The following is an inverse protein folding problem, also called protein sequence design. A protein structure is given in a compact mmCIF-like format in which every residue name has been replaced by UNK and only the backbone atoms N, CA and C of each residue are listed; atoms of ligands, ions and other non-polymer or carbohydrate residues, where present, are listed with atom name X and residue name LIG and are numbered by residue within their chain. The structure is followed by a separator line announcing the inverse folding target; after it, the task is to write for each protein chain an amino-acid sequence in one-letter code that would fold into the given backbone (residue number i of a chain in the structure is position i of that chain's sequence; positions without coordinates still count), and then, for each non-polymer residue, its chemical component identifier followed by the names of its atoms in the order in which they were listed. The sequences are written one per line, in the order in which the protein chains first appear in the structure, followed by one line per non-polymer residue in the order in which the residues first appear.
data_IF_667022671050
#
_entry.id   IF_667022671050
#
_cell.length_a   1.000
_cell.length_b   1.000
_cell.length_c   1.000
_cell.angle_alpha   90.00
_cell.angle_beta   90.00
_cell.angle_gamma   90.00
#
_symmetry.space_group_name_H-M   'P 1'
#
loop_
_entity.id
_entity.type
_entity.pdbx_description
1 polymer ?
#
# COMPACT_ATOMS: atom_id res chain seq x y z
N UNK A 1 10.87 2.72 -34.90
CA UNK A 1 11.08 1.57 -34.55
C UNK A 1 10.86 1.72 -33.03
N UNK A 2 9.35 1.37 -32.48
CA UNK A 2 9.46 2.00 -30.87
C UNK A 2 9.35 0.65 -30.48
N UNK A 3 10.16 0.03 -29.54
CA UNK A 3 10.20 -1.28 -28.64
C UNK A 3 9.31 -1.08 -27.77
N UNK A 4 8.72 -1.81 -27.55
CA UNK A 4 7.74 -2.32 -25.82
C UNK A 4 8.36 -3.48 -25.26
N UNK A 5 8.49 -2.89 -24.27
CA UNK A 5 9.38 -3.49 -23.07
C UNK A 5 8.48 -4.59 -22.33
N UNK A 6 8.37 -5.34 -22.97
CA UNK A 6 7.50 -6.71 -22.16
C UNK A 6 8.33 -6.88 -20.85
N UNK A 7 7.69 -6.74 -19.35
CA UNK A 7 8.03 -7.17 -18.47
C UNK A 7 7.96 -9.45 -18.32
N UNK A 8 8.90 -9.52 -18.88
CA UNK A 8 9.35 -11.13 -18.10
C UNK A 8 9.11 -11.75 -17.09
N UNK A 9 7.87 -11.91 -16.67
CA UNK A 9 7.66 -12.46 -15.71
C UNK A 9 8.19 -14.25 -16.33
N UNK A 10 9.42 -14.83 -15.88
CA UNK A 10 9.47 -16.11 -15.89
C UNK A 10 8.64 -16.75 -15.40
N UNK A 11 7.64 -17.82 -16.70
CA UNK A 11 7.06 -18.97 -16.43
C UNK A 11 7.86 -20.03 -16.30
N UNK A 12 8.20 -20.43 -14.86
CA UNK A 12 9.00 -21.48 -14.63
C UNK A 12 8.22 -22.10 -13.01
N UNK A 13 7.25 -22.24 -13.04
CA UNK A 13 6.32 -23.73 -12.04
C UNK A 13 5.39 -24.16 -12.87
N UNK A 14 5.33 -24.98 -13.30
CA UNK A 14 4.30 -26.05 -14.02
C UNK A 14 2.84 -25.71 -12.50
N UNK A 15 1.46 -25.17 -13.65
CA UNK A 15 0.49 -25.63 -12.74
C UNK A 15 0.15 -27.12 -12.69
N UNK A 16 0.03 -27.14 -11.35
CA UNK A 16 -0.60 -27.97 -10.43
C UNK A 16 -1.11 -27.94 -9.39
N UNK A 17 -2.60 -27.29 -9.03
CA UNK A 17 -3.40 -27.20 -7.92
C UNK A 17 -2.05 -27.39 -6.47
N UNK A 18 -2.36 -26.40 -6.39
CA UNK A 18 -1.79 -26.04 -4.83
C UNK A 18 -3.10 -25.95 -4.12
N UNK A 19 -3.25 -27.39 -3.75
CA UNK A 19 -3.51 -27.24 -2.46
C UNK A 19 -2.90 -27.08 -1.32
N UNK A 20 -3.19 -26.53 -0.23
CA UNK A 20 -2.45 -26.35 0.92
C UNK A 20 -2.00 -27.31 1.46
N UNK A 21 -1.11 -27.41 1.40
CA UNK A 21 -0.32 -29.24 2.36
C UNK A 21 -0.05 -28.69 3.74
N UNK A 22 -1.00 -29.19 4.40
CA UNK A 22 -0.94 -29.52 5.64
C UNK A 22 0.26 -30.39 5.93
N UNK A 23 1.40 -30.05 5.90
CA UNK A 23 2.85 -30.71 6.54
C UNK A 23 2.88 -30.65 7.91
N UNK A 24 2.36 -31.03 8.91
CA UNK A 24 2.46 -30.72 10.24
C UNK A 24 4.13 -31.73 10.56
N UNK A 25 4.84 -30.68 10.35
CA UNK A 25 5.81 -31.00 11.09
C UNK A 25 6.46 -30.84 12.78
N UNK A 26 6.31 -32.05 13.51
CA UNK A 26 6.67 -32.17 14.91
C UNK A 26 7.64 -31.71 15.21
N UNK A 27 8.16 -30.39 15.83
CA UNK A 27 9.11 -29.67 16.24
C UNK A 27 8.98 -30.25 17.79
N UNK A 28 9.94 -31.28 18.01
CA UNK A 28 10.50 -31.49 19.02
C UNK A 28 10.80 -30.61 20.49
N UNK A 29 10.34 -30.11 21.24
CA UNK A 29 10.91 -29.19 22.61
C UNK A 29 12.11 -29.93 23.04
N UNK A 30 13.48 -29.06 22.92
CA UNK A 30 14.37 -29.10 23.54
C UNK A 30 15.11 -27.80 24.72
N UNK A 31 14.39 -28.59 26.19
CA UNK A 31 14.98 -27.38 27.32
C UNK A 31 16.24 -27.54 27.37
N UNK A 32 16.80 -26.50 27.46
CA UNK A 32 17.93 -25.47 27.98
C UNK A 32 18.80 -25.19 27.03
N UNK A 33 18.70 -23.93 27.60
CA UNK A 33 20.26 -22.98 27.49
C UNK A 33 20.03 -21.68 28.09
N UNK A 34 19.74 -21.16 28.62
CA UNK A 34 20.11 -19.89 29.62
C UNK A 34 21.31 -18.97 29.19
N UNK A 35 21.56 -18.02 28.84
CA UNK A 35 22.48 -16.79 28.81
C UNK A 35 22.36 -15.88 29.67
N UNK A 36 23.29 -16.35 30.61
CA UNK A 36 23.66 -14.98 31.92
C UNK A 36 23.78 -13.70 31.12
N UNK A 37 22.99 -12.59 31.32
CA UNK A 37 23.68 -11.50 32.34
C UNK A 37 22.43 -10.09 32.77
N UNK A 38 22.27 -10.16 34.14
CA UNK A 38 22.40 -9.23 34.75
C UNK A 38 22.33 -7.67 35.08
N UNK A 39 22.18 -6.52 34.25
CA UNK A 39 22.51 -5.29 35.06
C UNK A 39 21.44 -4.30 34.86
N UNK A 40 21.36 -4.16 36.33
CA UNK A 40 20.31 -3.08 37.17
C UNK A 40 19.60 -2.10 36.37
N UNK A 41 18.07 -1.84 36.49
CA UNK A 41 17.23 -0.26 35.48
C UNK A 41 17.69 0.39 36.47
N UNK A 42 18.11 1.82 36.57
CA UNK A 42 17.73 2.66 37.33
C UNK A 42 18.45 3.91 36.60
N UNK A 43 17.54 5.03 35.91
CA UNK A 43 17.74 5.90 35.71
C UNK A 43 18.09 6.56 34.04
N UNK A 44 16.75 6.20 33.49
CA UNK A 44 16.97 7.13 32.18
C UNK A 44 15.72 7.96 32.80
N UNK A 45 15.88 8.99 33.03
CA UNK A 45 14.32 9.77 32.37
C UNK A 45 14.56 10.50 31.71
N UNK A 46 13.07 9.70 30.80
CA UNK A 46 12.56 10.29 29.38
C UNK A 46 11.70 11.56 30.07
N UNK A 47 12.06 12.68 29.46
CA UNK A 47 11.02 14.29 29.15
C UNK A 47 9.53 13.33 29.11
N UNK A 48 8.61 13.86 30.10
CA UNK A 48 7.25 13.53 29.78
C UNK A 48 6.81 14.62 28.63
N UNK A 49 6.63 14.01 27.41
CA UNK A 49 5.23 14.96 26.47
C UNK A 49 4.05 14.73 26.65
N UNK A 50 4.15 15.83 27.36
CA UNK A 50 2.08 16.36 27.51
C UNK A 50 1.76 15.11 26.41
N UNK A 51 0.14 14.76 27.39
CA UNK A 51 -0.75 13.86 27.14
C UNK A 51 -1.66 14.35 25.66
N UNK A 52 -0.73 14.45 24.44
CA UNK A 52 -1.51 15.13 23.39
C UNK A 52 -2.85 14.30 23.00
N UNK A 53 -3.89 15.23 23.25
CA UNK A 53 -5.29 14.80 23.01
C UNK A 53 -5.26 13.86 21.77
N UNK A 54 -6.25 12.77 21.70
CA UNK A 54 -6.28 11.98 20.80
C UNK A 54 -6.68 13.28 19.50
N UNK A 55 -5.90 13.33 18.09
CA UNK A 55 -6.48 14.16 17.40
C UNK A 55 -7.80 12.73 17.23
N UNK A 56 -8.96 13.43 16.45
CA UNK A 56 -9.43 12.80 15.63
C UNK A 56 -9.22 11.91 14.63
N UNK A 57 -8.53 11.28 14.44
CA UNK A 57 -7.89 10.87 12.77
C UNK A 57 -9.31 11.38 11.51
N UNK A 58 -8.91 12.21 10.66
CA UNK A 58 -9.52 12.45 9.67
C UNK A 58 -9.87 11.56 8.83
N UNK A 59 -11.35 10.82 8.67
CA UNK A 59 -11.01 9.72 8.09
C UNK A 59 -12.77 9.63 7.62
N UNK A 60 -13.15 9.42 6.54
CA UNK A 60 -14.70 9.33 6.17
C UNK A 60 -14.99 7.81 5.27
N UNK A 61 -16.25 6.66 5.41
CA UNK A 61 -16.21 5.42 4.49
C UNK A 61 -17.18 5.95 4.02
N UNK A 62 -17.32 5.67 2.62
CA UNK A 62 -18.12 5.57 1.19
C UNK A 62 -18.65 4.94 0.85
N UNK A 63 -19.56 3.81 0.62
CA UNK A 63 -20.17 2.43 -0.02
C UNK A 63 -20.45 2.73 -1.16
N UNK A 64 -19.93 2.46 -2.11
CA UNK A 64 -20.30 2.49 -3.51
C UNK A 64 -20.94 1.40 -4.42
N UNK A 65 -21.88 1.66 -5.33
CA UNK A 65 -22.22 0.55 -6.39
C UNK A 65 -22.49 0.85 -7.52
N UNK A 66 -21.21 0.29 -8.03
CA UNK A 66 -20.75 0.23 -9.32
C UNK A 66 -21.15 -1.02 -10.64
N UNK A 67 -21.52 -0.49 -12.37
CA UNK A 67 -22.46 -1.55 -12.14
C UNK A 67 -23.61 -1.31 -13.27
N UNK A 68 -24.35 -2.28 -14.14
CA UNK A 68 -25.42 -1.75 -15.02
C UNK A 68 -26.10 -2.77 -14.10
N UNK A 69 -27.97 -2.32 -14.24
CA UNK A 69 -28.75 -3.09 -13.56
C UNK A 69 -28.84 -4.15 -12.84
N UNK A 70 -28.04 -5.05 -13.65
CA UNK A 70 -28.26 -6.13 -13.36
C UNK A 70 -26.81 -7.23 -12.73
N UNK A 71 -25.37 -6.27 -12.75
CA UNK A 71 -24.46 -6.12 -12.31
C UNK A 71 -24.08 -5.58 -11.63
N UNK A 72 -24.62 -5.53 -10.24
CA UNK A 72 -23.84 -4.24 -9.90
C UNK A 72 -22.75 -4.99 -8.42
N UNK A 73 -21.51 -4.39 -8.88
CA UNK A 73 -20.74 -4.63 -7.30
C UNK A 73 -20.01 -3.34 -6.46
N UNK A 74 -20.21 -3.90 -4.93
CA UNK A 74 -19.88 -3.07 -3.86
C UNK A 74 -18.89 -3.01 -3.50
N UNK A 75 -18.38 -1.42 -3.60
CA UNK A 75 -16.94 -1.18 -2.83
C UNK A 75 -16.54 -0.47 -1.58
N UNK A 76 -16.09 -0.21 -0.69
CA UNK A 76 -16.14 0.48 0.05
C UNK A 76 -14.76 1.54 0.09
N UNK A 77 -15.08 2.72 0.04
CA UNK A 77 -13.71 3.93 -0.21
C UNK A 77 -13.72 4.36 0.97
N UNK A 78 -12.43 4.42 1.26
CA UNK A 78 -12.22 5.50 2.93
C UNK A 78 -11.09 6.38 2.00
N UNK A 79 -11.24 7.46 2.40
CA UNK A 79 -10.33 8.87 2.49
C UNK A 79 -9.83 9.01 3.90
N UNK A 80 -8.51 9.03 3.96
CA UNK A 80 -8.04 9.58 5.13
C UNK A 80 -6.65 10.46 5.56
N UNK A 81 -6.36 11.14 6.08
CA UNK A 81 -5.73 11.83 6.93
C UNK A 81 -4.69 10.71 7.10
N UNK A 82 -3.48 10.73 7.19
CA UNK A 82 -2.40 10.06 7.44
C UNK A 82 -1.19 10.29 7.53
N UNK A 83 0.01 9.61 8.45
CA UNK A 83 1.49 9.59 8.37
C UNK A 83 1.80 8.39 7.79
N UNK A 84 2.18 7.85 6.89
CA UNK A 84 2.03 6.59 6.22
C UNK A 84 3.47 5.61 7.08
N UNK A 85 4.84 6.60 7.77
CA UNK A 85 5.73 5.77 8.46
C UNK A 85 5.02 5.81 9.98
N UNK A 86 4.32 6.74 10.69
CA UNK A 86 3.90 6.95 11.75
C UNK A 86 2.71 5.79 11.61
N UNK A 87 1.65 5.54 11.29
CA UNK A 87 0.15 5.24 11.26
C UNK A 87 0.00 3.93 10.26
N UNK A 88 0.53 4.07 9.12
CA UNK A 88 0.54 2.25 8.03
C UNK A 88 1.32 1.76 8.72
N UNK A 89 3.03 1.84 8.84
CA UNK A 89 3.94 1.19 9.39
C UNK A 89 3.48 1.00 10.81
N UNK A 90 3.57 2.14 12.09
CA UNK A 90 4.14 2.13 13.27
C UNK A 90 2.43 2.45 13.94
N UNK A 91 1.58 1.89 13.68
CA UNK A 91 0.39 2.69 14.37
C UNK A 91 0.71 2.67 16.05
N UNK A 92 0.72 3.61 16.56
CA UNK A 92 0.37 4.28 17.79
C UNK A 92 -0.96 3.81 18.20
N UNK A 93 -0.74 4.19 19.63
CA UNK A 93 -0.22 3.35 20.36
C UNK A 93 0.46 1.77 20.28
N UNK A 94 1.50 1.77 20.90
CA UNK A 94 2.51 0.16 21.13
C UNK A 94 1.90 -0.35 21.98
N UNK A 95 0.73 -0.41 22.46
CA UNK A 95 0.23 -1.31 23.55
C UNK A 95 0.14 -2.75 22.93
N UNK A 96 0.49 -3.43 23.70
CA UNK A 96 1.06 -5.09 23.53
C UNK A 96 -0.30 -5.55 23.37
N UNK A 97 -1.84 -5.21 23.39
CA UNK A 97 -2.88 -5.65 23.47
C UNK A 97 -3.22 -5.64 22.48
N UNK A 98 -2.92 -4.03 21.52
CA UNK A 98 -3.32 -3.60 20.19
C UNK A 98 -2.23 -4.42 19.22
N UNK A 99 -1.11 -4.57 19.49
CA UNK A 99 -0.15 -5.06 18.51
C UNK A 99 -0.02 -6.58 18.46
N UNK A 100 -1.01 -7.23 19.72
CA UNK A 100 -1.40 -8.83 19.50
C UNK A 100 -2.44 -9.07 18.47
N UNK A 101 -3.08 -7.77 19.03
CA UNK A 101 -4.53 -8.11 17.57
C UNK A 101 -4.25 -7.35 16.36
N UNK A 102 -3.35 -6.90 15.96
CA UNK A 102 -2.92 -6.83 14.37
C UNK A 102 -1.90 -7.70 13.91
N UNK A 103 -1.12 -8.60 15.02
CA UNK A 103 -0.72 -9.63 14.44
C UNK A 103 -1.48 -10.81 14.05
N UNK A 104 -2.41 -11.23 15.37
CA UNK A 104 -3.75 -12.38 15.09
C UNK A 104 -4.38 -11.48 13.62
N UNK A 105 -4.98 -10.31 13.14
CA UNK A 105 -5.51 -10.17 12.10
C UNK A 105 -4.88 -9.28 11.19
N UNK A 106 -3.41 -9.84 11.08
CA UNK A 106 -2.68 -9.90 9.55
C UNK A 106 -2.54 -11.42 9.39
N UNK A 107 -2.34 -12.26 10.45
CA UNK A 107 -2.51 -13.62 10.17
C UNK A 107 -3.38 -14.15 9.99
N UNK A 108 -5.06 -13.87 10.30
CA UNK A 108 -6.25 -14.00 9.92
C UNK A 108 -6.35 -14.07 8.22
N UNK A 109 -6.28 -12.55 7.93
CA UNK A 109 -6.21 -12.09 6.81
C UNK A 109 -5.11 -12.74 5.47
N UNK A 110 -3.84 -13.47 6.25
CA UNK A 110 -3.06 -13.79 5.25
C UNK A 110 -3.48 -15.30 5.13
N UNK A 111 -4.28 -15.55 5.63
CA UNK A 111 -4.99 -17.42 5.43
C UNK A 111 -6.12 -17.28 4.89
N UNK A 112 -6.89 -16.12 4.49
CA UNK A 112 -7.81 -15.94 3.93
C UNK A 112 -7.99 -15.51 3.08
N UNK A 113 -9.31 -15.33 2.12
CA UNK A 113 -9.39 -14.74 0.45
C UNK A 113 -9.53 -12.85 0.66
N UNK A 114 -8.94 -12.59 1.96
CA UNK A 114 -8.46 -11.03 2.04
C UNK A 114 -7.24 -11.00 2.11
N UNK A 115 -6.59 -10.81 1.46
CA UNK A 115 -5.12 -10.20 1.58
C UNK A 115 -5.01 -8.86 1.16
N UNK A 116 -4.34 -7.99 1.59
CA UNK A 116 -4.67 -6.19 1.68
C UNK A 116 -2.77 -5.85 1.33
N UNK A 117 -3.04 -4.68 0.32
CA UNK A 117 -1.82 -3.96 -0.25
C UNK A 117 -2.09 -2.53 0.11
N UNK A 118 -0.66 -2.30 -0.34
CA UNK A 118 -0.49 -0.40 0.26
C UNK A 118 0.48 -0.55 -0.79
N UNK A 119 0.36 0.67 -1.60
CA UNK A 119 1.40 1.60 -2.51
C UNK A 119 2.33 2.25 -1.75
N UNK A 120 4.06 1.71 -1.88
CA UNK A 120 4.35 2.93 -1.72
C UNK A 120 5.30 3.78 -2.80
N UNK A 121 5.85 5.02 -2.61
CA UNK A 121 6.68 5.27 -4.13
C UNK A 121 7.76 5.71 -3.71
N UNK A 122 8.68 4.89 -4.58
CA UNK A 122 10.27 4.58 -4.44
C UNK A 122 10.51 5.72 -5.62
N UNK A 123 11.50 6.61 -4.74
CA UNK A 123 12.69 7.58 -5.44
C UNK A 123 13.76 6.84 -5.94
N UNK A 124 13.82 6.78 -7.33
CA UNK A 124 15.01 6.25 -7.85
C UNK A 124 16.45 7.52 -8.09
N UNK A 125 16.99 7.77 -7.43
CA UNK A 125 18.06 8.54 -7.54
C UNK A 125 19.27 7.80 -8.39
N UNK A 126 20.11 8.25 -8.93
CA UNK A 126 20.73 7.71 -10.40
C UNK A 126 21.49 6.67 -9.61
N UNK A 127 21.84 6.42 -8.70
CA UNK A 127 22.55 5.46 -8.45
C UNK A 127 22.19 4.35 -6.97
N UNK A 128 21.09 4.41 -5.93
CA UNK A 128 20.81 3.78 -5.18
C UNK A 128 19.36 3.86 -4.61
N UNK A 129 18.62 2.32 -4.46
CA UNK A 129 17.68 2.30 -3.60
C UNK A 129 17.70 3.15 -2.64
N UNK A 130 17.79 4.37 -2.52
CA UNK A 130 17.68 5.33 -1.14
C UNK A 130 16.16 5.81 -1.43
N UNK A 131 15.15 4.99 -0.52
CA UNK A 131 14.42 5.44 0.20
C UNK A 131 12.86 4.61 -0.05
N UNK A 132 13.14 3.37 0.75
CA UNK A 132 12.29 2.27 1.15
C UNK A 132 12.48 3.09 2.17
N UNK A 133 11.01 3.91 2.69
CA UNK A 133 10.94 4.54 3.86
C UNK A 133 11.27 4.10 5.43
N UNK A 134 12.43 4.58 5.49
CA UNK A 134 12.71 3.95 7.12
C UNK A 134 11.96 3.34 8.02
N UNK A 135 10.91 4.01 8.21
CA UNK A 135 9.97 3.07 8.76
C UNK A 135 8.97 2.13 8.38
N UNK A 136 9.21 1.85 7.40
CA UNK A 136 8.74 0.51 6.67
C UNK A 136 9.86 -0.51 6.85
N UNK A 137 11.02 0.08 6.63
CA UNK A 137 12.43 -1.45 7.06
C UNK A 137 12.47 -1.52 8.33
N UNK A 138 12.74 -0.33 9.56
CA UNK A 138 12.19 -0.14 10.85
C UNK A 138 10.80 -1.36 11.08
N UNK A 139 9.78 -1.11 10.84
CA UNK A 139 8.93 -1.83 11.24
C UNK A 139 8.88 -3.56 10.97
N UNK A 140 9.96 -3.61 9.68
CA UNK A 140 10.25 -5.09 9.31
C UNK A 140 11.07 -5.77 10.60
N UNK A 141 11.64 -5.30 11.06
CA UNK A 141 12.70 -5.11 12.21
C UNK A 141 11.86 -5.31 13.37
N UNK A 142 11.07 -5.19 13.64
CA UNK A 142 10.42 -5.20 15.31
C UNK A 142 9.98 -7.00 15.32
N UNK A 143 9.40 -7.27 14.34
CA UNK A 143 9.12 -8.72 14.50
C UNK A 143 9.95 -9.94 12.99
N UNK A 144 10.48 -10.46 13.49
CA UNK A 144 10.49 -11.57 12.44
C UNK A 144 9.41 -11.81 11.49
N UNK A 145 9.95 -11.91 10.30
CA UNK A 145 9.31 -12.93 9.20
C UNK A 145 9.06 -14.34 9.28
N UNK A 146 8.07 -14.93 9.37
CA UNK A 146 7.96 -16.03 9.35
C UNK A 146 7.65 -17.12 8.20
N UNK A 147 6.98 -16.14 7.22
CA UNK A 147 6.57 -16.61 6.09
C UNK A 147 6.81 -16.33 4.88
N UNK A 148 7.54 -15.37 4.81
CA UNK A 148 8.50 -14.75 3.71
C UNK A 148 9.57 -14.99 3.72
N UNK A 149 10.67 -14.54 2.82
CA UNK A 149 11.96 -14.07 3.34
C UNK A 149 11.97 -12.44 4.15
N UNK A 150 13.17 -12.40 4.53
CA UNK A 150 13.41 -11.29 5.15
C UNK A 150 12.96 -10.10 4.33
N UNK A 151 12.87 -8.55 4.60
CA UNK A 151 12.89 -7.80 3.69
C UNK A 151 14.15 -7.50 3.16
N UNK A 152 15.32 -7.39 3.48
CA UNK A 152 16.46 -7.58 3.10
C UNK A 152 16.89 -8.84 1.72
N UNK A 153 16.47 -9.51 2.08
CA UNK A 153 16.46 -10.37 0.99
C UNK A 153 15.78 -10.34 0.26
N UNK A 154 14.90 -9.93 0.37
CA UNK A 154 13.56 -9.44 -0.88
C UNK A 154 14.12 -8.45 -1.89
N UNK A 155 14.79 -7.55 -1.09
CA UNK A 155 15.20 -6.17 -1.71
C UNK A 155 16.65 -6.67 -2.56
N UNK A 156 17.26 -7.74 -1.96
CA UNK A 156 18.38 -8.06 -2.28
C UNK A 156 18.43 -8.82 -3.89
N UNK A 157 16.88 -9.85 -3.75
CA UNK A 157 16.80 -10.20 -4.97
C UNK A 157 16.19 -8.91 -6.15
N UNK A 158 15.18 -8.07 -5.56
CA UNK A 158 15.35 -6.56 -6.88
C UNK A 158 16.74 -5.80 -7.09
N UNK A 159 17.54 -6.09 -6.27
CA UNK A 159 19.14 -5.86 -6.90
C UNK A 159 19.40 -6.14 -7.71
N UNK A 160 19.46 -7.64 -7.65
CA UNK A 160 19.82 -8.36 -8.50
C UNK A 160 18.81 -8.64 -9.88
N UNK A 161 18.11 -8.43 -9.72
CA UNK A 161 17.18 -8.73 -11.11
C UNK A 161 17.12 -7.22 -11.66
N UNK A 162 17.67 -5.93 -10.72
CA UNK A 162 17.56 -4.78 -11.48
C UNK A 162 18.13 -4.07 -12.13
N UNK A 163 19.45 -4.13 -10.42
CA UNK A 163 20.96 -3.64 -11.10
C UNK A 163 21.76 -3.98 -12.31
N UNK A 164 21.94 -3.52 -12.94
CA UNK A 164 23.44 -3.59 -14.00
C UNK A 164 24.63 -3.68 -13.17
N UNK A 165 25.82 -4.16 -14.08
CA UNK A 165 26.79 -4.18 -13.16
C UNK A 165 27.80 -3.02 -13.72
N UNK A 166 27.56 -1.87 -14.03
CA UNK A 166 28.04 -0.52 -13.27
C UNK A 166 27.31 0.24 -12.45
N UNK A 167 26.41 -0.56 -11.81
CA UNK A 167 25.45 -0.08 -10.26
C UNK A 167 24.22 0.88 -10.89
N UNK A 168 24.43 0.92 -12.29
CA UNK A 168 22.78 1.96 -12.08
C UNK A 168 21.68 1.32 -12.24
N UNK A 169 20.48 1.37 -11.75
CA UNK A 169 19.27 0.76 -12.29
C UNK A 169 18.63 0.55 -13.66
N UNK A 170 18.33 -0.38 -14.02
CA UNK A 170 16.81 -0.44 -15.52
C UNK A 170 15.62 -0.20 -14.85
N UNK A 171 15.43 0.09 -13.80
CA UNK A 171 14.47 0.66 -12.80
C UNK A 171 13.91 2.04 -14.02
N UNK A 172 12.66 1.81 -14.43
CA UNK A 172 12.00 3.33 -15.10
C UNK A 172 10.80 3.93 -14.17
N UNK A 173 10.62 4.89 -14.53
CA UNK A 173 8.96 6.07 -13.64
C UNK A 173 7.82 4.97 -14.17
N UNK A 174 7.04 4.58 -13.17
CA UNK A 174 5.85 3.55 -13.35
C UNK A 174 6.19 1.85 -13.62
N UNK A 175 7.65 1.39 -13.32
CA UNK A 175 7.51 0.64 -13.05
C UNK A 175 7.49 0.14 -11.67
N UNK A 176 7.34 -0.92 -10.79
CA UNK A 176 7.23 -1.36 -9.28
C UNK A 176 7.47 -2.43 -9.73
N UNK A 177 7.64 -3.35 -8.21
CA UNK A 177 7.87 -4.08 -7.98
C UNK A 177 7.58 -4.50 -6.29
N UNK A 178 7.22 -5.73 -5.80
CA UNK A 178 6.94 -6.06 -4.66
C UNK A 178 7.44 -6.64 -3.29
N UNK A 179 7.08 -6.35 -2.54
CA UNK A 179 7.95 -7.10 -1.09
C UNK A 179 6.27 -7.16 -0.69
N UNK A 180 6.40 -9.06 0.02
CA UNK A 180 5.37 -9.46 1.11
C UNK A 180 5.80 -9.63 2.66
N UNK A 181 4.71 -9.32 2.76
CA UNK A 181 5.21 -9.60 4.46
C UNK A 181 3.98 -10.39 5.65
N UNK A 182 4.28 -11.00 6.55
CA UNK A 182 3.34 -11.50 8.00
C UNK A 182 3.46 -10.25 8.58
N UNK A 183 4.35 -9.40 9.12
CA UNK A 183 4.96 -8.98 10.20
C UNK A 183 4.39 -7.42 9.96
N UNK A 184 3.32 -6.95 8.91
CA UNK A 184 3.29 -5.43 8.67
C UNK A 184 1.93 -5.62 9.21
N UNK A 185 1.61 -4.58 10.11
CA UNK A 185 0.21 -4.30 10.47
C UNK A 185 -0.95 -4.34 8.97
N UNK A 186 -1.93 -5.14 9.18
CA UNK A 186 -2.85 -5.48 8.46
C UNK A 186 -2.71 -5.43 6.79
N UNK A 187 -1.35 -5.42 6.44
CA UNK A 187 -0.64 -5.43 5.44
C UNK A 187 0.19 -6.49 4.41
N UNK A 188 -0.33 -7.34 3.76
CA UNK A 188 0.23 -8.31 3.30
C UNK A 188 1.69 -8.21 2.30
N UNK A 189 0.93 -7.20 1.28
CA UNK A 189 1.57 -6.68 0.13
C UNK A 189 2.43 -5.28 -0.01
N UNK A 190 2.94 -5.09 -0.01
CA UNK A 190 3.91 -3.77 -0.10
C UNK A 190 3.86 -3.65 -1.94
N UNK A 191 3.37 -3.04 -2.64
CA UNK A 191 3.94 -2.25 -4.35
C UNK A 191 5.16 -0.86 -4.02
N UNK A 192 6.02 -1.52 -4.25
CA UNK A 192 6.72 -0.16 -4.37
C UNK A 192 6.89 0.58 -5.82
N UNK A 193 5.92 1.69 -5.99
CA UNK A 193 5.96 2.11 -7.37
C UNK A 193 7.22 2.99 -7.62
N UNK A 194 7.55 3.18 -8.95
CA UNK A 194 8.82 3.79 -8.96
C UNK A 194 8.33 4.85 -9.61
N UNK A 195 8.97 6.43 -9.33
CA UNK A 195 8.88 7.67 -9.72
C UNK A 195 10.00 8.14 -9.55
N UNK A 196 10.42 9.46 -10.61
CA UNK A 196 11.07 10.10 -10.88
C UNK A 196 11.01 11.35 -10.53
N UNK A 197 11.72 11.93 -9.53
CA UNK A 197 11.96 13.29 -8.50
C UNK A 197 12.17 14.34 -9.49
N UNK A 198 12.96 14.16 -10.66
CA UNK A 198 13.22 15.12 -11.53
C UNK A 198 12.35 15.89 -12.77
N UNK A 199 10.90 14.44 -12.67
CA UNK A 199 10.05 14.68 -13.30
C UNK A 199 8.92 15.55 -12.89
N UNK A 200 8.36 15.03 -11.75
CA UNK A 200 7.22 15.39 -10.88
C UNK A 200 6.91 16.86 -10.76
N UNK A 201 8.21 17.88 -11.09
CA UNK A 201 7.97 19.00 -10.67
C UNK A 201 7.57 20.01 -12.33
N UNK A 202 7.84 18.90 -13.38
CA UNK A 202 8.54 19.64 -14.81
C UNK A 202 6.88 18.93 -15.57
N UNK A 203 6.10 17.90 -15.10
CA UNK A 203 5.14 17.38 -16.28
C UNK A 203 4.37 17.44 -15.78
N UNK A 204 2.81 17.67 -15.99
CA UNK A 204 1.39 17.88 -15.32
C UNK A 204 1.47 16.06 -14.90
N UNK A 205 0.57 15.55 -13.84
CA UNK A 205 0.40 14.35 -14.24
C UNK A 205 -0.76 14.05 -15.02
N UNK A 206 -1.10 13.11 -15.92
CA UNK A 206 -2.21 12.82 -17.53
C UNK A 206 -2.30 11.20 -17.27
N UNK A 207 -3.26 11.02 -17.84
CA UNK A 207 -3.47 9.48 -18.16
C UNK A 207 -2.58 9.09 -18.76
N UNK A 208 -1.67 9.35 -19.67
CA UNK A 208 -0.88 8.51 -20.67
C UNK A 208 0.92 8.38 -19.18
N UNK A 209 0.71 9.49 -18.56
CA UNK A 209 2.04 9.44 -17.72
C UNK A 209 2.56 8.07 -17.27
N UNK A 210 3.86 7.70 -17.34
CA UNK A 210 4.48 6.28 -16.61
C UNK A 210 4.05 5.88 -15.44
N UNK A 211 3.66 6.56 -14.38
CA UNK A 211 3.43 7.08 -12.65
C UNK A 211 2.00 6.38 -12.54
N UNK A 212 0.94 6.80 -13.73
CA UNK A 212 -0.77 6.22 -13.79
C UNK A 212 -0.31 4.74 -14.78
N UNK A 213 0.29 4.81 -15.24
CA UNK A 213 0.28 3.56 -16.00
C UNK A 213 0.95 2.19 -15.19
N UNK A 214 1.85 2.57 -14.51
CA UNK A 214 2.67 2.08 -13.33
C UNK A 214 1.38 1.17 -11.99
N UNK A 215 0.46 2.69 -11.81
CA UNK A 215 -0.41 2.25 -10.85
C UNK A 215 -1.82 1.37 -11.41
N UNK A 216 -1.80 1.62 -13.37
CA UNK A 216 -2.84 1.23 -13.59
C UNK A 216 -2.68 -0.35 -13.93
N UNK A 217 -0.78 -1.09 -13.94
CA UNK A 217 -0.70 -2.40 -13.53
C UNK A 217 -0.64 -2.87 -12.65
N UNK A 218 -0.69 -2.04 -11.23
CA UNK A 218 -1.08 -2.21 -9.92
C UNK A 218 -2.08 -3.18 -9.34
N UNK A 219 -2.79 -2.04 -9.59
CA UNK A 219 -4.67 -2.19 -9.70
C UNK A 219 -5.09 -3.21 -10.37
N UNK A 220 -4.50 -3.44 -11.96
CA UNK A 220 -5.29 -4.96 -12.55
C UNK A 220 -4.58 -6.29 -11.52
N UNK A 221 -3.53 -6.06 -11.18
CA UNK A 221 -2.86 -7.31 -10.19
C UNK A 221 -3.53 -7.37 -9.15
N UNK A 222 -4.15 -6.75 -8.31
CA UNK A 222 -4.99 -6.48 -7.66
C UNK A 222 -6.46 -7.54 -7.75
N UNK A 223 -6.37 -7.49 -8.89
CA UNK A 223 -7.64 -8.48 -9.76
C UNK A 223 -7.17 -9.66 -9.85
N UNK A 224 -6.08 -10.37 -10.15
CA UNK A 224 -5.37 -11.45 -10.41
C UNK A 224 -4.74 -12.13 -9.21
N UNK A 225 -4.44 -11.20 -8.14
CA UNK A 225 -4.03 -11.98 -7.08
C UNK A 225 -4.88 -11.75 -6.06
N UNK A 226 -6.33 -12.02 -5.96
CA UNK A 226 -7.59 -11.73 -5.11
C UNK A 226 -7.48 -10.64 -3.54
N UNK A 227 -6.83 -9.55 -4.50
CA UNK A 227 -6.32 -8.99 -3.07
C UNK A 227 -7.25 -7.88 -3.37
N UNK A 228 -7.36 -7.91 -1.51
CA UNK A 228 -9.39 -7.18 -1.38
C UNK A 228 -9.47 -5.85 -0.73
N UNK A 229 -7.78 -5.21 -0.51
CA UNK A 229 -7.85 -4.21 -0.33
C UNK A 229 -6.73 -3.43 -0.62
N UNK A 230 -6.83 -2.06 -1.00
CA UNK A 230 -5.52 -1.22 -2.08
C UNK A 230 -5.41 0.04 -1.11
N UNK A 231 -4.57 0.33 -0.36
CA UNK A 231 -4.28 1.49 -0.09
C UNK A 231 -3.62 2.68 -0.93
N UNK A 232 -3.57 3.20 -1.25
CA UNK A 232 -3.25 4.69 -2.42
C UNK A 232 -2.63 5.50 -2.06
N UNK A 233 -1.08 6.16 -1.95
CA UNK A 233 -1.20 7.62 -1.52
C UNK A 233 -2.11 8.45 -3.08
N UNK A 234 -2.93 9.46 -1.88
CA UNK A 234 -3.86 9.92 -2.44
C UNK A 234 -3.08 11.32 -3.71
N UNK A 235 -1.99 11.49 -3.59
CA UNK A 235 -1.30 12.67 -4.79
C UNK A 235 -0.59 12.10 -5.31
N UNK A 236 0.04 10.90 -4.85
CA UNK A 236 0.94 10.43 -5.72
C UNK A 236 2.58 11.13 -5.99
N UNK A 237 2.52 12.02 -4.72
CA UNK A 237 4.21 12.71 -4.11
C UNK A 237 4.70 11.78 -3.17
N UNK A 238 5.79 11.76 -2.69
CA UNK A 238 6.52 11.61 -1.75
C UNK A 238 6.58 12.61 -0.64
N UNK A 239 7.05 12.19 1.17
CA UNK A 239 6.45 13.01 1.69
C UNK A 239 7.67 14.04 1.91
N UNK A 240 8.87 13.74 1.13
CA UNK A 240 9.87 14.74 0.70
C UNK A 240 9.48 16.30 -0.10
N UNK A 241 8.54 15.84 -0.85
CA UNK A 241 8.20 16.61 -1.53
C UNK A 241 7.14 17.70 -1.18
N UNK A 242 6.24 17.13 0.10
CA UNK A 242 5.20 18.26 0.85
C UNK A 242 5.66 18.84 1.65
N UNK A 243 6.64 18.30 2.66
CA UNK A 243 7.18 18.81 3.49
C UNK A 243 7.85 20.60 3.20
N UNK A 244 8.42 20.78 1.89
CA UNK A 244 9.40 21.67 1.57
C UNK A 244 8.81 21.93 -0.14
N UNK A 245 7.47 22.08 -0.36
CA UNK A 245 6.53 21.97 -1.82
C UNK A 245 7.26 23.37 -2.66
N UNK A 246 8.16 23.44 -3.85
CA UNK A 246 8.33 23.99 -4.89
C UNK A 246 7.18 24.99 -5.25
N UNK A 247 7.12 26.00 -5.27
CA UNK A 247 6.54 27.33 -6.02
C UNK A 247 5.67 26.80 -6.85
N UNK A 248 6.03 25.60 -7.77
CA UNK A 248 5.04 24.93 -8.99
C UNK A 248 4.07 24.13 -8.07
N UNK A 249 4.12 23.66 -6.91
CA UNK A 249 3.41 22.95 -6.00
C UNK A 249 2.07 23.65 -5.19
N UNK A 250 0.82 23.66 -6.22
CA UNK A 250 -0.06 24.90 -5.67
C UNK A 250 -1.28 23.40 -5.12
N UNK A 251 -1.82 23.84 -4.43
CA UNK A 251 -3.23 23.58 -3.91
C UNK A 251 -4.25 22.72 -5.18
N UNK A 252 -4.28 23.76 -6.32
CA UNK A 252 -4.99 23.23 -7.52
C UNK A 252 -4.23 21.82 -8.33
N UNK A 253 -2.87 22.34 -8.43
CA UNK A 253 -2.46 21.40 -8.59
C UNK A 253 -1.79 20.00 -8.21
N UNK A 254 -2.12 20.07 -6.55
CA UNK A 254 -2.22 18.49 -6.12
C UNK A 254 -3.74 17.70 -6.10
N UNK A 255 -4.50 18.97 -6.11
CA UNK A 255 -6.48 18.79 -6.02
C UNK A 255 -6.34 18.14 -7.75
N UNK A 256 -5.62 18.66 -8.51
CA UNK A 256 -5.98 17.82 -10.07
C UNK A 256 -5.48 16.74 -10.14
N UNK A 257 -4.20 16.15 -9.55
CA UNK A 257 -3.35 14.88 -9.41
C UNK A 257 -4.50 13.71 -8.66
N UNK A 258 -5.45 14.32 -7.31
CA UNK A 258 -5.61 13.39 -6.66
C UNK A 258 -7.47 13.17 -7.45
N UNK A 259 -7.72 14.17 -8.52
CA UNK A 259 -9.15 13.92 -9.36
C UNK A 259 -8.75 13.02 -10.14
N UNK A 260 -7.93 12.84 -10.69
CA UNK A 260 -6.93 11.85 -11.64
C UNK A 260 -7.15 10.58 -11.04
N UNK A 261 -6.41 10.76 -10.14
CA UNK A 261 -6.58 9.43 -9.58
C UNK A 261 -7.66 8.54 -8.94
N UNK A 262 -8.83 9.38 -8.60
CA UNK A 262 -10.08 9.00 -8.13
C UNK A 262 -10.74 8.54 -9.45
N UNK A 263 -10.86 9.10 -10.68
CA UNK A 263 -10.95 9.06 -11.86
C UNK A 263 -10.44 7.83 -12.37
N UNK A 264 -9.35 7.37 -12.69
CA UNK A 264 -8.77 6.58 -12.27
C UNK A 264 -8.90 4.92 -12.02
N UNK A 265 -9.49 5.08 -10.85
CA UNK A 265 -9.78 3.87 -9.56
C UNK A 265 -10.94 3.96 -9.93
N UNK A 266 -12.12 4.85 -10.49
CA UNK A 266 -13.61 4.66 -10.48
C UNK A 266 -13.29 3.82 -12.42
N UNK A 267 -12.70 4.09 -12.96
CA UNK A 267 -13.01 3.52 -14.03
C UNK A 267 -12.17 2.25 -13.71
N UNK A 268 -11.41 1.98 -13.22
CA UNK A 268 -11.07 0.32 -12.89
C UNK A 268 -11.97 -0.58 -12.56
N UNK A 269 -12.25 0.07 -11.29
CA UNK A 269 -13.38 -0.81 -10.74
C UNK A 269 -15.14 -0.98 -11.69
N UNK A 270 -15.38 -0.11 -12.55
CA UNK A 270 -16.28 -0.28 -13.45
C UNK A 270 -16.01 -1.36 -14.58
N UNK A 271 -14.58 -1.21 -14.80
CA UNK A 271 -14.29 -2.26 -16.04
C UNK A 271 -14.28 -3.43 -15.18
N UNK A 272 -13.96 -3.78 -14.11
CA UNK A 272 -14.17 -5.12 -13.41
C UNK A 272 -15.29 -5.90 -12.79
N UNK A 273 -16.21 -4.91 -12.19
CA UNK A 273 -17.45 -4.95 -12.02
C UNK A 273 -18.20 -5.76 -13.40
N UNK A 274 -17.88 -5.71 -14.86
CA UNK A 274 -17.78 -6.12 -15.96
C UNK A 274 -17.57 -7.30 -16.55
N UNK A 275 -16.43 -7.47 -16.21
CA UNK A 275 -15.71 -8.83 -16.32
C UNK A 275 -16.30 -10.12 -15.28
N UNK A 276 -17.05 -9.59 -14.99
CA UNK A 276 -17.87 -10.87 -13.93
C UNK A 276 -17.57 -12.14 -13.29
N UNK A 277 -16.06 -11.88 -13.25
CA UNK A 277 -14.96 -13.41 -13.26
C UNK A 277 -15.87 -13.81 -11.05
N UNK A 278 -16.39 -15.19 -11.60
CA UNK A 278 -17.67 -15.74 -10.49
C UNK A 278 -16.29 -16.17 -9.91
N UNK A 279 -15.94 -16.18 -8.80
CA UNK A 279 -15.43 -16.74 -7.87
C UNK A 279 -16.27 -17.17 -6.43
N UNK A 280 -16.37 -18.66 -7.48
CA UNK A 280 -17.32 -19.48 -6.27
C UNK A 280 -16.85 -19.80 -4.90
N UNK A 281 -17.08 -18.57 -3.77
CA UNK A 281 -16.68 -19.41 -2.70
C UNK A 281 -17.68 -20.46 -1.79
N UNK A 282 -17.40 -21.27 -1.95
CA UNK A 282 -18.03 -22.55 -1.06
C UNK A 282 -18.22 -22.11 0.34
N UNK A 283 -19.53 -22.16 0.57
CA UNK A 283 -19.99 -21.76 1.55
C UNK A 283 -20.67 -20.24 2.02
N UNK A 284 -20.88 -19.25 0.73
CA UNK A 284 -21.89 -17.95 0.95
C UNK A 284 -22.85 -18.23 0.52
N UNK A 285 -24.24 -18.18 0.86
CA UNK A 285 -25.44 -18.49 0.86
C UNK A 285 -25.69 -17.09 -0.03
N UNK A 286 -26.55 -17.72 -1.34
CA UNK A 286 -27.21 -17.09 -2.38
C UNK A 286 -27.92 -15.79 -2.09
N UNK A 287 -27.34 -14.86 -1.82
CA UNK A 287 -28.16 -13.72 -1.81
C UNK A 287 -27.59 -11.86 -2.12
N UNK A 288 -25.81 -12.02 -2.29
CA UNK A 288 -25.20 -10.82 -2.56
C UNK A 288 -24.52 -10.99 -4.05
N UNK A 289 -24.50 -10.33 -5.17
CA UNK A 289 -24.15 -9.97 -6.49
C UNK A 289 -22.73 -10.89 -6.32
N UNK A 290 -22.20 -10.10 -7.93
CA UNK A 290 -20.79 -11.02 -8.23
C UNK A 290 -20.43 -10.03 -7.41
N UNK A 291 -19.41 -10.72 -6.81
CA UNK A 291 -17.71 -10.45 -5.56
C UNK A 291 -16.97 -10.10 -6.83
N UNK A 292 -16.45 -8.19 -6.65
CA UNK A 292 -15.13 -7.98 -7.40
C UNK A 292 -14.58 -8.75 -6.33
N UNK A 293 -13.12 -8.75 -6.62
CA UNK A 293 -11.99 -9.26 -5.64
C UNK A 293 -11.80 -8.24 -4.57
N UNK A 294 -11.46 -7.23 -5.30
CA UNK A 294 -10.97 -5.80 -4.53
C UNK A 294 -12.47 -5.12 -3.89
N UNK A 295 -12.43 -5.23 -2.55
CA UNK A 295 -13.56 -4.93 -2.14
C UNK A 295 -13.46 -3.22 -1.32
N UNK A 296 -12.35 -2.72 -1.03
CA UNK A 296 -11.60 -1.89 0.10
C UNK A 296 -10.62 -1.07 -1.10
N UNK A 297 -10.53 0.31 -1.25
CA UNK A 297 -9.78 1.17 -1.64
C UNK A 297 -9.76 1.92 -0.67
N UNK A 298 -8.66 2.34 -0.62
CA UNK A 298 -8.17 4.17 0.81
C UNK A 298 -7.34 4.72 -0.28
N UNK A 299 -8.21 5.78 0.04
CA UNK A 299 -7.08 6.96 -0.47
C UNK A 299 -6.41 7.76 1.00
N UNK A 300 -5.40 7.81 0.82
CA UNK A 300 -3.92 7.92 2.13
C UNK A 300 -4.08 9.94 1.63
N UNK A 301 -4.21 10.57 2.00
CA UNK A 301 -3.90 12.13 2.28
C UNK A 301 -2.84 12.50 2.88
N UNK A 302 -1.57 13.10 3.08
CA UNK A 302 -0.68 13.11 4.28
C UNK A 302 -0.81 14.11 4.91
N UNK A 303 -0.91 13.94 6.50
CA UNK A 303 -0.53 14.90 7.35
C UNK A 303 -0.15 16.14 7.82
N UNK A 304 1.47 16.27 6.14
CA UNK A 304 2.22 17.15 6.92
C UNK A 304 2.35 17.81 5.21
N UNK A 305 1.57 18.79 5.23
CA UNK A 305 1.82 19.38 3.41
C UNK A 305 2.12 21.20 3.81
N UNK A 306 3.14 21.47 3.88
CA UNK A 306 3.50 23.12 3.42
C UNK A 306 2.34 23.73 3.07
N UNK A 307 1.23 23.16 2.56
CA UNK A 307 0.23 23.75 2.16
C UNK A 307 -1.37 23.59 2.94
N UNK A 308 -2.37 24.51 1.71
CA UNK A 308 -3.44 24.55 2.54
C UNK A 308 -3.69 25.16 4.05
N UNK A 309 -2.57 26.56 4.14
CA UNK A 309 -1.88 26.94 4.88
C UNK A 309 -2.04 26.73 6.16
N UNK A 310 -1.80 25.40 5.94
CA UNK A 310 -1.65 23.90 7.30
C UNK A 310 -1.91 23.67 7.47
N UNK A 311 -3.45 23.52 7.19
CA UNK A 311 -4.88 23.20 7.59
C UNK A 311 -5.18 22.08 7.04
N UNK A 312 -4.98 20.78 7.66
CA UNK A 312 -5.07 19.30 7.23
C UNK A 312 -6.73 19.17 6.54
N UNK A 313 -7.58 19.79 7.48
CA UNK A 313 -9.42 19.79 7.72
C UNK A 313 -9.46 20.27 6.43
N UNK A 314 -9.17 21.78 6.03
CA UNK A 314 -9.96 22.31 4.88
C UNK A 314 -9.24 21.42 3.47
N UNK A 315 -7.79 20.74 3.69
CA UNK A 315 -7.77 19.89 2.59
C UNK A 315 -8.43 18.09 2.40
N UNK A 316 -8.83 17.99 3.74
CA UNK A 316 -9.45 16.78 4.04
C UNK A 316 -11.14 17.29 3.26
N UNK A 317 -11.52 18.00 3.28
CA UNK A 317 -12.81 18.26 3.12
C UNK A 317 -12.82 18.51 1.25
N UNK A 318 -11.79 19.27 1.13
CA UNK A 318 -11.70 19.61 -0.01
C UNK A 318 -11.40 18.47 -1.28
N UNK A 319 -10.73 16.91 -0.78
CA UNK A 319 -10.70 15.59 -1.44
C UNK A 319 -11.73 15.01 -1.22
N UNK A 320 -12.57 15.16 -0.76
CA UNK A 320 -14.14 14.88 0.28
C UNK A 320 -14.97 14.98 -0.70
N UNK A 321 -14.87 16.37 -1.38
CA UNK A 321 -15.81 16.63 -2.04
C UNK A 321 -15.68 16.40 -3.66
N UNK A 322 -13.77 16.21 -3.90
CA UNK A 322 -13.78 15.86 -5.18
C UNK A 322 -13.92 14.32 -5.32
N UNK A 323 -14.06 13.68 -4.20
CA UNK A 323 -14.41 12.05 -4.27
C UNK A 323 -15.65 11.51 -4.35
N UNK A 324 -16.18 12.36 -3.63
CA UNK A 324 -18.17 12.45 -3.82
C UNK A 324 -18.28 12.45 -5.01
N UNK A 325 -17.86 14.34 -5.38
CA UNK A 325 -18.03 14.67 -7.22
C UNK A 325 -17.95 13.58 -8.49
N UNK A 326 -16.46 12.68 -8.02
CA UNK A 326 -16.24 11.82 -8.87
C UNK A 326 -17.15 10.59 -8.71
N UNK A 327 -17.30 10.11 -7.57
CA UNK A 327 -18.12 9.04 -7.74
C UNK A 327 -19.67 8.74 -7.16
N UNK A 328 -20.51 9.99 -7.41
CA UNK A 328 -21.63 10.20 -7.02
C UNK A 328 -22.09 10.59 -8.63
N UNK A 329 -21.30 10.60 -9.48
CA UNK A 329 -21.41 11.04 -11.19
C UNK A 329 -22.52 9.83 -11.90
N UNK A 330 -23.17 9.03 -11.27
CA UNK A 330 -23.55 7.63 -12.00
C UNK A 330 -24.45 7.36 -11.18
#
# INVERSE_FOLDING_TARGET
MIGSVNCRFQETVPLSRCTLSTTFSTIKYHPNTQPPFHSDPRHLRHPHHSSTMFSSQLVESFTISLGTAQLKSTHNLRLLVIDMADEVFNPLPRDPGREMAYRAQTAANLYSSHPSAVVVLLEVSRNTFISIGIALFERCQLSPEFHFDDIETQLAAVETDFLNPDGTTSLQEGDFFTTRHSNLPQTQIVFHLVMDMDVISKTDLSSQHPLINGLRNIVRLTTRFDISSLSLPMLLLPDSFLEAPDPVVTEQWMTKRGELLLKYTKAFLIENARTGKHVPTEGVERGDGILTTMRTVEFMLPKKTGLWDGNVEIMFEQFRGLLVGVFKAS
#
